data_IF_394319013559
#
_entry.id   IF_394319013559
#
_cell.length_a   1.000
_cell.length_b   1.000
_cell.length_c   1.000
_cell.angle_alpha   90.00
_cell.angle_beta   90.00
_cell.angle_gamma   90.00
#
_symmetry.space_group_name_H-M   'P 1'
#
loop_
_entity.id
_entity.type
_entity.pdbx_description
1 polymer ?
#
# COMPACT_ATOMS: atom_id res chain seq x y z
N UNK A 1 -10.27 -37.46 -30.27
CA UNK A 1 -9.87 -37.59 -31.56
C UNK A 1 -9.93 -36.32 -32.30
N UNK A 2 -9.00 -35.54 -32.97
CA UNK A 2 -8.56 -34.75 -33.56
C UNK A 2 -8.05 -33.46 -32.90
N UNK A 3 -6.80 -33.27 -32.09
CA UNK A 3 -5.86 -32.29 -32.90
C UNK A 3 -6.15 -30.52 -32.87
N UNK A 4 -5.33 -30.04 -31.79
CA UNK A 4 -4.11 -29.98 -31.36
C UNK A 4 -3.94 -28.33 -33.21
N UNK A 5 -3.59 -27.30 -32.73
CA UNK A 5 -2.66 -26.02 -33.39
C UNK A 5 -2.33 -25.17 -32.27
N UNK A 6 -1.42 -25.35 -31.84
CA UNK A 6 -0.47 -24.57 -31.08
C UNK A 6 0.00 -23.84 -32.37
N UNK A 7 0.24 -22.35 -31.74
CA UNK A 7 1.06 -21.35 -32.35
C UNK A 7 1.95 -20.68 -31.33
N UNK A 8 3.38 -21.53 -31.30
CA UNK A 8 4.99 -21.61 -31.21
C UNK A 8 5.77 -21.11 -32.32
N UNK A 9 6.48 -19.90 -32.76
CA UNK A 9 7.64 -19.49 -33.52
C UNK A 9 8.26 -18.66 -32.93
N UNK A 10 9.89 -18.80 -32.96
CA UNK A 10 10.54 -19.55 -32.31
C UNK A 10 12.07 -18.97 -31.43
N UNK A 11 12.04 -20.21 -31.03
CA UNK A 11 13.42 -20.17 -30.45
C UNK A 11 15.07 -20.23 -31.61
N UNK A 12 15.68 -19.03 -31.18
CA UNK A 12 17.06 -18.93 -31.89
C UNK A 12 18.14 -19.15 -30.09
N UNK A 13 18.33 -20.56 -30.90
CA UNK A 13 19.72 -20.35 -29.59
C UNK A 13 20.98 -20.74 -30.35
N UNK A 14 21.95 -19.75 -30.02
CA UNK A 14 23.32 -20.15 -30.04
C UNK A 14 24.11 -19.30 -30.44
N UNK A 15 24.94 -18.85 -28.92
CA UNK A 15 26.69 -18.46 -29.05
C UNK A 15 26.99 -18.68 -27.57
N UNK A 16 27.58 -19.40 -27.08
CA UNK A 16 28.82 -19.79 -26.28
C UNK A 16 29.74 -18.81 -26.61
N UNK A 17 30.50 -17.99 -25.56
CA UNK A 17 31.30 -17.66 -25.68
C UNK A 17 32.22 -17.16 -24.30
N UNK A 18 33.21 -17.92 -23.28
CA UNK A 18 33.66 -17.91 -22.13
C UNK A 18 34.74 -16.58 -21.81
N UNK A 19 34.08 -15.66 -21.21
CA UNK A 19 34.98 -14.14 -21.30
C UNK A 19 34.64 -13.62 -19.79
N UNK A 20 35.87 -14.40 -18.97
CA UNK A 20 35.97 -13.22 -17.43
C UNK A 20 36.67 -12.48 -17.89
N UNK A 21 35.70 -11.01 -17.34
CA UNK A 21 36.42 -10.04 -17.55
C UNK A 21 35.84 -9.51 -16.05
N UNK A 22 36.53 -9.40 -14.85
CA UNK A 22 36.38 -8.92 -13.91
C UNK A 22 36.36 -7.40 -13.57
N UNK A 23 34.72 -7.04 -13.46
CA UNK A 23 34.75 -5.38 -13.60
C UNK A 23 35.75 -5.14 -12.16
N UNK A 24 36.86 -3.93 -12.60
CA UNK A 24 37.21 -3.64 -11.14
C UNK A 24 36.72 -2.79 -10.06
N UNK A 25 36.25 -3.25 -9.31
CA UNK A 25 35.41 -2.00 -8.14
C UNK A 25 35.91 -0.87 -7.79
N UNK A 26 35.24 0.06 -7.96
CA UNK A 26 35.68 1.25 -7.67
C UNK A 26 36.06 1.59 -6.75
N UNK A 27 37.40 1.70 -6.32
CA UNK A 27 37.98 2.41 -5.22
C UNK A 27 37.81 4.00 -4.79
N UNK A 28 36.65 3.89 -3.65
CA UNK A 28 36.25 4.75 -3.66
C UNK A 28 34.90 4.72 -2.84
N UNK A 29 35.10 3.69 -2.01
CA UNK A 29 33.74 3.42 -1.13
C UNK A 29 33.58 4.70 -0.10
N UNK A 30 32.86 6.02 -0.14
CA UNK A 30 32.25 6.70 0.66
C UNK A 30 31.43 5.90 1.11
N UNK A 31 31.84 5.82 2.87
CA UNK A 31 31.28 5.05 3.97
C UNK A 31 29.48 4.91 3.76
N UNK A 32 29.12 4.85 2.60
CA UNK A 32 27.45 4.42 2.43
C UNK A 32 27.15 3.34 3.91
N UNK A 33 26.83 3.17 4.97
CA UNK A 33 26.26 2.77 5.43
C UNK A 33 24.88 1.64 4.52
N UNK A 34 25.34 0.42 4.81
CA UNK A 34 24.43 -0.37 3.61
C UNK A 34 22.92 -0.49 3.96
N UNK A 35 22.10 0.34 2.92
CA UNK A 35 20.77 0.78 2.56
C UNK A 35 19.80 -0.93 3.24
N UNK A 36 18.48 -0.67 4.20
CA UNK A 36 17.79 -1.90 4.76
C UNK A 36 16.70 -0.66 4.02
N UNK A 37 16.06 -2.40 3.36
CA UNK A 37 14.86 -2.15 2.81
C UNK A 37 13.53 -3.49 3.60
N UNK A 38 12.43 -2.24 4.34
CA UNK A 38 11.56 -3.62 5.03
C UNK A 38 10.54 -2.98 4.05
N UNK A 39 9.73 -4.24 3.45
CA UNK A 39 8.60 -4.29 2.88
C UNK A 39 7.22 -5.05 4.03
N UNK A 40 6.10 -4.28 3.94
CA UNK A 40 5.17 -4.83 4.68
C UNK A 40 4.12 -4.58 4.12
N UNK A 41 3.77 -3.97 2.81
CA UNK A 41 2.73 -4.66 1.39
C UNK A 41 2.81 -5.87 1.44
N UNK A 42 1.84 -6.74 1.36
CA UNK A 42 2.03 -7.90 1.04
C UNK A 42 2.26 -9.21 1.85
N UNK A 43 3.86 -9.49 1.93
CA UNK A 43 4.77 -10.26 2.83
C UNK A 43 5.73 -9.59 3.17
N UNK A 44 5.62 -9.63 4.30
CA UNK A 44 7.09 -9.50 5.32
C UNK A 44 7.92 -9.94 4.38
N UNK A 45 8.88 -8.54 4.01
CA UNK A 45 10.91 -8.58 3.59
C UNK A 45 11.29 -8.09 4.30
N UNK A 46 12.38 -8.25 4.53
CA UNK A 46 14.00 -7.73 5.39
C UNK A 46 14.67 -7.36 4.19
N UNK A 47 15.48 -6.61 4.36
CA UNK A 47 16.65 -7.00 3.00
C UNK A 47 17.67 -5.96 3.43
N UNK A 48 19.24 -5.98 3.21
CA UNK A 48 19.72 -5.09 3.24
C UNK A 48 20.82 -5.47 2.08
N UNK A 49 21.45 -4.62 1.00
CA UNK A 49 21.33 -5.10 -0.26
C UNK A 49 20.59 -6.59 -0.55
N UNK A 50 22.07 -7.62 -0.98
CA UNK A 50 21.21 -8.94 -1.66
C UNK A 50 20.87 -9.43 -0.65
N UNK A 51 21.49 -9.36 1.13
CA UNK A 51 20.98 -10.52 2.16
C UNK A 51 19.19 -10.09 2.65
N UNK A 52 18.49 -11.31 2.34
CA UNK A 52 17.11 -11.65 3.19
C UNK A 52 17.79 -11.41 4.45
N UNK A 53 17.40 -10.53 5.44
CA UNK A 53 17.36 -10.51 6.89
C UNK A 53 15.95 -10.62 7.84
N UNK A 54 16.37 -11.58 8.89
CA UNK A 54 15.34 -11.90 9.60
C UNK A 54 15.11 -13.39 9.24
N UNK A 55 15.43 -14.03 7.99
CA UNK A 55 14.81 -15.21 7.61
C UNK A 55 14.82 -16.25 8.88
N UNK A 56 15.99 -16.43 9.67
CA UNK A 56 16.36 -17.40 10.61
C UNK A 56 15.07 -17.14 11.75
N UNK A 57 14.53 -15.94 12.11
CA UNK A 57 14.00 -15.61 13.16
C UNK A 57 12.97 -15.58 13.45
N UNK A 58 12.16 -15.55 14.56
CA UNK A 58 11.02 -16.56 15.28
C UNK A 58 9.87 -15.92 14.82
N UNK A 59 8.94 -15.94 14.86
CA UNK A 59 7.82 -15.51 14.68
C UNK A 59 7.54 -14.04 15.21
N UNK A 60 7.60 -14.15 16.65
CA UNK A 60 7.48 -12.95 17.87
C UNK A 60 8.48 -12.06 17.41
N UNK A 61 10.00 -12.26 16.90
CA UNK A 61 10.89 -11.48 16.65
C UNK A 61 10.05 -10.56 15.22
N UNK A 62 9.86 -10.96 14.37
CA UNK A 62 8.95 -10.95 13.44
C UNK A 62 7.67 -10.08 13.35
N UNK A 63 6.64 -10.76 14.04
CA UNK A 63 6.02 -9.79 14.67
C UNK A 63 5.95 -8.72 15.31
N UNK A 64 7.14 -8.83 16.54
CA UNK A 64 7.67 -7.48 17.08
C UNK A 64 7.65 -6.25 16.14
N UNK A 65 8.83 -6.68 15.59
CA UNK A 65 9.46 -5.35 14.37
C UNK A 65 8.27 -5.12 13.57
N UNK A 66 7.23 -5.43 13.03
CA UNK A 66 5.95 -5.05 12.56
C UNK A 66 5.22 -4.76 13.11
N UNK A 67 4.92 -4.74 14.44
CA UNK A 67 4.16 -3.73 15.46
C UNK A 67 4.78 -3.06 15.86
N UNK A 68 6.09 -2.77 15.99
CA UNK A 68 6.98 -1.74 16.30
C UNK A 68 7.10 -0.16 15.76
N UNK A 69 6.97 -0.91 13.77
CA UNK A 69 6.88 -0.28 12.39
C UNK A 69 5.33 0.50 12.54
N UNK A 70 4.41 -0.12 12.94
CA UNK A 70 3.24 0.16 12.37
C UNK A 70 2.94 0.97 14.02
N UNK A 71 3.16 1.12 14.94
CA UNK A 71 2.87 1.64 16.28
C UNK A 71 3.39 3.20 16.07
N UNK A 72 4.53 3.27 15.15
CA UNK A 72 4.99 4.18 14.56
C UNK A 72 5.56 5.46 16.10
N UNK A 73 7.03 5.31 15.82
CA UNK A 73 7.97 6.52 16.39
C UNK A 73 7.72 6.49 17.69
N UNK A 74 6.37 5.90 18.45
CA UNK A 74 6.05 5.92 19.92
C UNK A 74 6.93 4.64 20.67
N UNK A 75 7.73 5.69 21.79
CA UNK A 75 7.84 4.55 22.44
C UNK A 75 7.25 3.60 23.20
N UNK A 76 7.66 2.20 23.06
CA UNK A 76 6.76 1.29 23.56
C UNK A 76 7.15 0.27 24.39
N UNK A 77 6.07 0.08 26.10
CA UNK A 77 6.88 -0.44 26.79
C UNK A 77 7.10 -1.89 26.58
N UNK A 78 7.78 -2.50 27.45
CA UNK A 78 8.17 -4.03 27.14
C UNK A 78 6.99 -4.44 27.74
N UNK A 79 6.33 -4.19 28.94
CA UNK A 79 5.19 -4.86 29.06
C UNK A 79 4.34 -5.21 28.39
N UNK A 80 3.38 -4.11 27.58
CA UNK A 80 2.85 -4.04 25.75
C UNK A 80 3.56 -4.57 25.07
N UNK A 81 4.47 -5.23 25.14
CA UNK A 81 4.79 -5.64 24.10
C UNK A 81 5.33 -7.29 24.59
N UNK A 82 5.03 -7.57 25.94
CA UNK A 82 5.34 -9.00 26.49
C UNK A 82 3.67 -9.60 26.33
N UNK A 83 2.50 -8.53 26.42
CA UNK A 83 0.76 -8.90 26.23
C UNK A 83 0.85 -8.83 25.22
N UNK A 84 1.45 -8.27 23.64
CA UNK A 84 1.08 -8.17 22.28
C UNK A 84 1.47 -9.92 22.04
N UNK A 85 2.95 -10.50 22.42
CA UNK A 85 3.32 -11.70 22.29
C UNK A 85 2.48 -12.85 23.12
N UNK A 86 2.38 -12.52 24.30
CA UNK A 86 1.66 -13.79 25.19
C UNK A 86 0.59 -14.76 24.36
N UNK A 87 -0.65 -13.86 23.91
CA UNK A 87 -1.89 -14.20 23.37
C UNK A 87 -2.70 -14.79 24.95
N UNK A 88 -2.71 -16.02 24.73
CA UNK A 88 -3.08 -16.76 25.91
C UNK A 88 -2.57 -17.32 27.21
N UNK A 89 -1.50 -17.05 27.09
CA UNK A 89 -0.12 -17.43 27.72
C UNK A 89 0.15 -16.79 29.40
N UNK A 90 1.21 -17.46 30.10
CA UNK A 90 1.10 -16.84 31.39
C UNK A 90 2.18 -15.50 31.76
N UNK A 91 2.07 -14.59 32.15
CA UNK A 91 3.37 -12.93 32.27
C UNK A 91 4.41 -13.74 32.42
N UNK A 92 4.88 -14.67 32.56
CA UNK A 92 6.17 -15.30 32.94
C UNK A 92 6.71 -15.71 32.06
N UNK A 93 6.09 -16.44 31.39
CA UNK A 93 6.28 -16.84 29.73
C UNK A 93 6.15 -15.94 28.49
N UNK A 94 5.38 -14.61 28.91
CA UNK A 94 5.61 -13.59 28.08
C UNK A 94 6.40 -12.88 28.06
N UNK A 95 7.38 -12.54 29.10
CA UNK A 95 8.66 -11.89 29.39
C UNK A 95 9.84 -12.25 28.92
N UNK A 96 9.52 -14.07 29.45
CA UNK A 96 10.93 -14.68 28.39
C UNK A 96 10.87 -14.93 26.87
N UNK A 97 9.60 -14.74 26.33
CA UNK A 97 8.77 -14.75 24.98
C UNK A 97 9.55 -13.30 23.73
N UNK A 98 9.45 -12.24 24.67
CA UNK A 98 9.78 -10.88 24.33
C UNK A 98 11.46 -10.62 24.67
N UNK A 99 12.22 -11.07 25.89
CA UNK A 99 13.48 -11.36 25.68
C UNK A 99 13.96 -12.43 24.41
N UNK A 100 13.27 -13.22 24.11
CA UNK A 100 13.90 -13.83 23.21
C UNK A 100 13.60 -13.44 21.57
N UNK A 101 12.41 -12.57 21.32
CA UNK A 101 11.72 -12.06 20.32
C UNK A 101 13.43 -10.87 20.38
N UNK A 102 13.68 -9.96 21.34
CA UNK A 102 14.68 -9.11 20.96
C UNK A 102 15.85 -9.31 20.62
N UNK A 103 16.19 -10.41 21.59
CA UNK A 103 17.68 -10.70 21.13
C UNK A 103 17.97 -11.43 19.55
N UNK A 104 16.56 -12.14 19.20
CA UNK A 104 16.91 -12.61 17.86
C UNK A 104 16.46 -11.46 16.51
N UNK A 105 16.02 -10.43 16.86
CA UNK A 105 15.86 -9.06 16.36
C UNK A 105 17.60 -8.50 16.54
N UNK A 106 17.86 -8.30 17.18
CA UNK A 106 19.89 -7.92 17.33
C UNK A 106 20.35 -8.65 16.79
N UNK A 107 20.41 -10.25 16.60
CA UNK A 107 21.02 -11.43 16.08
C UNK A 107 20.51 -10.98 14.50
N UNK A 108 19.81 -10.76 14.02
CA UNK A 108 18.99 -11.07 12.65
C UNK A 108 19.01 -9.66 11.67
N UNK A 109 19.20 -8.77 12.55
CA UNK A 109 19.60 -7.46 12.22
C UNK A 109 21.13 -6.92 11.89
N UNK A 110 21.74 -8.20 10.74
CA UNK A 110 22.69 -8.08 10.77
C UNK A 110 23.38 -8.10 8.78
N UNK A 111 24.57 -7.24 8.31
CA UNK A 111 24.56 -7.19 7.25
C UNK A 111 26.33 -7.23 7.13
N UNK A 112 26.56 -8.37 6.43
CA UNK A 112 28.01 -8.72 6.33
C UNK A 112 28.88 -8.45 7.60
N UNK A 113 28.12 -8.84 8.63
CA UNK A 113 28.99 -9.06 9.94
C UNK A 113 28.55 -7.92 10.77
N UNK A 114 28.06 -7.10 10.26
CA UNK A 114 27.59 -5.38 11.01
C UNK A 114 26.27 -5.58 11.37
N UNK A 115 26.12 -5.21 12.58
CA UNK A 115 24.90 -4.99 13.50
C UNK A 115 24.17 -3.76 12.88
N UNK A 116 23.00 -3.67 12.51
CA UNK A 116 22.23 -2.94 12.07
C UNK A 116 21.21 -2.42 12.72
N UNK A 117 20.87 -3.30 14.48
CA UNK A 117 19.65 -2.90 14.71
C UNK A 117 19.34 -1.91 15.51
N UNK A 118 20.31 -1.57 15.61
CA UNK A 118 20.44 -0.07 16.25
C UNK A 118 19.90 1.28 15.21
N UNK A 119 20.19 0.83 13.77
CA UNK A 119 19.72 1.64 13.17
C UNK A 119 18.14 1.77 12.38
N UNK A 120 17.20 0.39 13.32
CA UNK A 120 15.72 0.55 12.79
C UNK A 120 15.51 0.48 14.21
N UNK A 121 15.78 0.37 15.58
CA UNK A 121 15.30 0.34 16.70
C UNK A 121 16.40 0.65 17.68
N UNK A 122 15.35 1.81 18.42
CA UNK A 122 16.05 2.46 19.82
C UNK A 122 15.53 1.89 21.05
N UNK A 123 16.60 1.27 21.70
CA UNK A 123 16.20 0.41 23.20
C UNK A 123 16.43 1.45 24.48
N UNK A 124 15.55 1.86 24.91
CA UNK A 124 15.50 2.12 26.42
C UNK A 124 15.03 1.70 27.54
N UNK A 125 15.41 2.25 28.97
CA UNK A 125 14.85 1.43 30.06
C UNK A 125 13.68 0.98 29.59
N UNK A 126 13.10 -0.22 30.03
CA UNK A 126 11.94 -0.51 29.84
C UNK A 126 11.04 -0.83 28.73
N UNK A 127 11.58 -0.02 27.55
CA UNK A 127 10.80 -0.03 26.43
C UNK A 127 11.72 -0.07 24.92
N UNK A 128 11.39 0.13 24.24
CA UNK A 128 11.36 0.00 22.59
C UNK A 128 11.11 0.78 21.58
N UNK A 129 11.42 1.11 20.66
CA UNK A 129 11.23 2.31 19.49
C UNK A 129 11.75 2.06 18.65
N UNK A 130 11.01 2.46 16.96
CA UNK A 130 10.82 1.90 16.11
C UNK A 130 11.58 3.72 15.55
N UNK A 131 12.53 3.53 15.59
CA UNK A 131 13.79 4.57 14.71
C UNK A 131 14.71 4.59 13.86
N UNK A 132 13.70 4.29 12.73
CA UNK A 132 14.77 4.28 11.34
C UNK A 132 15.83 5.37 10.93
N UNK A 133 17.26 5.01 10.88
CA UNK A 133 17.96 5.95 10.23
C UNK A 133 17.93 6.35 8.98
N UNK A 134 18.37 7.49 8.15
CA UNK A 134 18.33 7.67 6.75
C UNK A 134 18.21 7.07 5.57
N UNK A 135 19.19 5.89 5.86
CA UNK A 135 19.66 4.32 5.31
C UNK A 135 18.23 3.18 5.89
N UNK A 136 17.42 3.15 6.57
CA UNK A 136 16.15 2.47 6.70
C UNK A 136 15.11 2.87 5.66
N UNK A 137 14.69 2.26 4.79
CA UNK A 137 13.55 2.63 3.97
C UNK A 137 12.46 1.17 4.25
N UNK A 138 10.84 1.85 4.15
CA UNK A 138 9.82 1.47 4.90
C UNK A 138 8.91 2.02 3.81
N UNK A 139 8.15 0.50 3.04
CA UNK A 139 7.11 0.72 2.47
C UNK A 139 6.16 1.57 2.54
N UNK A 140 5.63 1.12 3.42
CA UNK A 140 4.35 1.81 4.23
C UNK A 140 4.40 3.16 4.70
N UNK A 141 5.75 3.65 5.46
CA UNK A 141 5.90 5.14 5.48
C UNK A 141 6.42 5.77 4.49
N UNK A 142 6.84 5.56 3.35
CA UNK A 142 7.27 5.83 2.00
C UNK A 142 6.01 6.09 0.92
N UNK A 143 4.77 5.07 1.48
CA UNK A 143 3.75 5.03 0.55
C UNK A 143 2.68 6.58 1.50
N UNK A 144 3.05 6.48 2.81
CA UNK A 144 2.03 7.47 3.95
C UNK A 144 2.43 8.99 3.11
N UNK A 145 4.26 9.28 2.86
CA UNK A 145 4.45 10.38 3.10
C UNK A 145 4.50 10.74 1.76
N UNK A 146 4.19 9.81 1.07
CA UNK A 146 3.93 10.44 -0.64
C UNK A 146 2.43 10.86 -0.95
N UNK A 147 1.48 9.86 -0.38
CA UNK A 147 0.40 10.36 -0.33
C UNK A 147 -0.35 12.08 0.45
N UNK A 148 0.38 11.74 1.82
CA UNK A 148 -0.12 13.40 2.60
C UNK A 148 0.62 14.19 1.96
N UNK A 149 2.06 14.04 1.26
CA UNK A 149 2.87 15.49 0.64
C UNK A 149 1.58 15.71 -0.67
N UNK A 150 1.19 14.98 -1.56
CA UNK A 150 0.67 15.15 -2.68
C UNK A 150 -0.61 15.57 -2.13
N UNK A 151 -1.67 15.11 -1.23
CA UNK A 151 -2.66 15.59 -0.96
C UNK A 151 -3.05 16.75 0.00
N UNK A 152 -1.67 17.18 0.62
CA UNK A 152 -1.41 18.28 1.47
C UNK A 152 -1.17 19.65 1.09
N UNK A 153 -1.35 20.12 -0.30
CA UNK A 153 -0.94 21.35 -0.18
C UNK A 153 -2.86 22.33 -0.15
N UNK A 154 -1.90 23.46 1.11
CA UNK A 154 -2.89 23.92 1.64
C UNK A 154 -4.11 24.88 0.50
N UNK A 155 -3.28 24.95 -0.67
CA UNK A 155 -3.69 26.16 -1.61
C UNK A 155 -4.74 25.13 -2.69
N UNK A 156 -5.37 24.18 -1.97
CA UNK A 156 -6.61 23.71 -3.21
C UNK A 156 -5.86 23.43 -4.19
N UNK A 157 -5.28 23.77 -5.12
CA UNK A 157 -5.02 24.24 -6.38
C UNK A 157 -4.33 23.57 -7.14
N UNK A 158 -3.16 22.46 -7.07
CA UNK A 158 -2.46 21.25 -7.28
C UNK A 158 -2.39 20.09 -6.71
N UNK A 159 -2.99 19.17 -7.02
CA UNK A 159 -2.65 18.01 -6.76
C UNK A 159 -1.39 17.27 -7.32
N UNK A 160 -0.33 16.82 -6.25
CA UNK A 160 0.84 16.17 -7.10
C UNK A 160 0.23 14.97 -7.53
N UNK A 161 -0.14 14.82 -8.95
CA UNK A 161 -0.38 13.22 -9.22
C UNK A 161 1.10 12.89 -9.85
N UNK A 162 2.01 13.23 -9.93
CA UNK A 162 3.03 12.05 -10.19
C UNK A 162 3.40 11.58 -8.73
N UNK A 163 3.31 12.16 -7.71
CA UNK A 163 3.58 11.78 -6.16
C UNK A 163 2.64 10.63 -5.79
N UNK A 164 1.57 10.96 -6.36
CA UNK A 164 0.56 9.53 -5.94
C UNK A 164 0.61 8.66 -7.01
N UNK A 165 0.84 8.71 -8.19
CA UNK A 165 1.24 7.67 -9.07
C UNK A 165 2.66 6.77 -8.44
N UNK A 166 3.74 7.71 -7.93
CA UNK A 166 5.28 6.97 -7.17
C UNK A 166 4.04 6.01 -5.90
N UNK A 167 3.44 6.40 -5.38
CA UNK A 167 3.02 6.35 -3.98
C UNK A 167 1.62 5.20 -4.21
N UNK A 168 1.20 4.61 -5.96
CA UNK A 168 0.33 3.47 -5.88
C UNK A 168 1.29 2.49 -6.22
N UNK A 169 2.74 2.86 -6.84
CA UNK A 169 3.49 1.88 -6.96
C UNK A 169 4.38 0.84 -5.83
N UNK A 170 4.44 2.00 -5.12
CA UNK A 170 4.91 1.12 -3.66
C UNK A 170 3.78 0.45 -3.07
N UNK A 171 2.50 0.65 -2.96
CA UNK A 171 1.31 -0.01 -2.65
C UNK A 171 1.47 -1.79 -3.68
N UNK A 172 1.40 -2.44 -3.00
CA UNK A 172 1.62 -3.77 -3.77
C UNK A 172 0.88 -4.33 -3.42
N UNK A 173 -0.23 -4.04 -2.60
CA UNK A 173 -1.33 -4.94 -2.05
C UNK A 173 -1.21 -4.91 -0.71
N UNK A 174 -2.36 -5.54 -0.19
CA UNK A 174 -2.95 -5.39 1.52
C UNK A 174 -1.72 -5.60 2.45
N UNK A 175 -2.07 -4.84 4.20
CA UNK A 175 -0.32 -4.66 4.46
C UNK A 175 -0.59 -6.39 5.19
N UNK A 176 0.95 -7.12 5.39
CA UNK A 176 1.40 -8.27 5.81
C UNK A 176 -0.01 -9.55 5.56
N UNK A 177 0.07 -9.21 4.34
CA UNK A 177 -0.91 -10.85 4.46
C UNK A 177 -1.16 -12.05 4.62
N UNK A 178 -1.84 -12.95 4.77
CA UNK A 178 -1.65 -13.87 6.13
C UNK A 178 -1.67 -13.47 7.38
N UNK A 179 -1.38 -12.44 7.81
CA UNK A 179 -1.29 -11.79 9.06
C UNK A 179 -2.81 -11.77 9.72
N UNK A 180 -3.37 -12.07 10.80
CA UNK A 180 -4.92 -11.85 11.20
C UNK A 180 -4.62 -11.49 12.63
N UNK A 181 -4.04 -10.67 13.22
CA UNK A 181 -3.72 -10.02 14.40
C UNK A 181 -4.69 -8.63 14.36
N UNK A 182 -5.15 -8.21 15.57
CA UNK A 182 -6.44 -7.36 15.67
C UNK A 182 -5.60 -6.28 14.92
N UNK A 183 -4.28 -5.50 15.38
CA UNK A 183 -3.55 -4.30 15.17
C UNK A 183 -3.13 -4.54 13.68
N UNK A 184 -3.39 -5.84 13.15
CA UNK A 184 -2.68 -5.75 11.97
C UNK A 184 -4.00 -5.04 10.89
N UNK A 185 -4.77 -5.75 11.33
CA UNK A 185 -6.51 -5.52 10.73
C UNK A 185 -6.27 -4.37 11.09
N UNK A 186 -6.70 -3.48 11.55
CA UNK A 186 -6.92 -2.10 11.89
C UNK A 186 -6.09 -1.22 11.02
N UNK A 187 -4.55 -1.41 11.13
CA UNK A 187 -3.97 -1.11 10.22
C UNK A 187 -3.93 -1.06 8.70
N UNK A 188 -4.14 -2.51 8.46
CA UNK A 188 -4.67 -2.95 7.23
C UNK A 188 -5.67 -2.22 6.40
N UNK A 189 -6.81 -1.37 7.53
CA UNK A 189 -7.99 -1.12 6.80
C UNK A 189 -7.68 0.66 6.44
N UNK A 190 -6.62 1.31 7.51
CA UNK A 190 -6.38 2.61 7.46
C UNK A 190 -5.84 2.47 6.15
N UNK A 191 -4.47 1.66 6.09
CA UNK A 191 -3.71 1.82 4.69
C UNK A 191 -4.63 1.52 3.50
N UNK A 192 -6.05 1.02 3.63
CA UNK A 192 -6.69 0.50 2.56
C UNK A 192 -7.46 1.83 1.81
N UNK A 193 -7.94 2.75 2.73
CA UNK A 193 -8.54 3.70 2.85
C UNK A 193 -7.52 5.08 2.38
N UNK A 194 -6.32 4.88 2.98
CA UNK A 194 -5.51 5.96 2.35
C UNK A 194 -5.16 5.41 0.94
N UNK A 195 -4.84 4.34 0.33
CA UNK A 195 -5.23 3.91 -1.29
C UNK A 195 -6.29 4.65 -2.05
N UNK A 196 -7.28 4.45 -1.41
CA UNK A 196 -8.69 4.89 -2.08
C UNK A 196 -8.34 6.33 -2.35
N UNK A 197 -8.22 6.87 -0.92
CA UNK A 197 -8.12 8.07 -1.39
C UNK A 197 -7.26 8.96 -2.72
N UNK A 198 -5.82 8.36 -2.61
CA UNK A 198 -5.15 8.52 -3.40
C UNK A 198 -5.37 8.22 -5.13
N UNK A 199 -6.28 7.05 -5.08
CA UNK A 199 -7.35 6.77 -6.18
C UNK A 199 -8.12 7.57 -6.42
N UNK A 200 -9.27 8.11 -5.56
CA UNK A 200 -9.99 9.12 -6.15
C UNK A 200 -9.48 10.86 -6.19
N UNK A 201 -8.37 10.99 -5.89
CA UNK A 201 -7.49 11.87 -6.19
C UNK A 201 -6.76 11.81 -7.93
N UNK A 202 -6.96 10.82 -8.40
CA UNK A 202 -6.03 10.45 -9.54
C UNK A 202 -7.39 10.67 -10.49
N UNK A 203 -8.15 9.96 -10.32
CA UNK A 203 -9.85 9.48 -10.94
C UNK A 203 -10.13 11.42 -11.22
N UNK A 204 -10.02 12.04 -10.27
CA UNK A 204 -10.83 13.26 -10.50
C UNK A 204 -9.93 14.36 -11.39
N UNK A 205 -8.23 13.84 -11.09
CA UNK A 205 -7.92 14.53 -12.22
C UNK A 205 -7.38 13.98 -13.47
N UNK A 206 -7.69 12.78 -13.67
CA UNK A 206 -8.47 12.03 -14.85
C UNK A 206 -9.60 13.17 -15.81
N UNK A 207 -10.93 12.76 -14.41
CA UNK A 207 -11.84 13.38 -15.36
C UNK A 207 -11.62 15.09 -15.74
N UNK A 208 -10.99 15.87 -15.23
CA UNK A 208 -11.09 17.23 -15.23
C UNK A 208 -10.14 17.23 -16.37
N UNK A 209 -8.70 16.53 -16.67
CA UNK A 209 -8.03 16.58 -18.07
C UNK A 209 -8.65 15.84 -19.05
N UNK A 210 -9.69 15.16 -19.12
CA UNK A 210 -10.33 13.82 -20.36
C UNK A 210 -9.56 12.96 -20.35
N UNK A 211 -9.02 12.24 -19.85
CA UNK A 211 -7.54 11.59 -19.24
C UNK A 211 -8.19 10.22 -19.04
N UNK A 212 -9.61 9.82 -20.23
CA UNK A 212 -10.55 8.92 -20.09
C UNK A 212 -9.79 7.55 -19.33
N UNK A 213 -8.84 7.31 -20.28
CA UNK A 213 -8.51 5.70 -20.14
C UNK A 213 -7.75 5.68 -19.33
N UNK A 214 -6.57 6.17 -18.41
CA UNK A 214 -6.17 6.44 -17.26
C UNK A 214 -7.20 6.48 -16.12
N UNK A 215 -7.94 7.43 -16.46
CA UNK A 215 -9.49 7.51 -15.03
C UNK A 215 -9.86 6.32 -14.95
N UNK A 216 -10.15 5.33 -15.88
CA UNK A 216 -10.90 4.47 -15.89
C UNK A 216 -9.97 2.77 -15.32
N UNK A 217 -8.81 3.12 -15.63
CA UNK A 217 -8.05 2.37 -15.08
C UNK A 217 -7.93 2.25 -13.57
N UNK A 218 -7.58 4.07 -13.11
CA UNK A 218 -7.84 4.18 -11.45
C UNK A 218 -9.21 3.77 -10.89
N UNK A 219 -10.15 3.82 -11.46
CA UNK A 219 -11.44 3.38 -10.72
C UNK A 219 -11.59 1.71 -10.68
N UNK A 220 -11.10 1.20 -12.15
CA UNK A 220 -10.62 -0.26 -11.69
C UNK A 220 -10.08 -0.95 -10.52
N UNK A 221 -8.79 0.29 -10.16
CA UNK A 221 -8.13 -0.49 -9.37
C UNK A 221 -8.93 -0.08 -7.90
N UNK A 222 -9.78 1.21 -7.58
CA UNK A 222 -10.76 1.78 -6.37
C UNK A 222 -12.01 0.41 -6.25
N UNK A 223 -12.72 -0.02 -7.31
CA UNK A 223 -13.59 -1.11 -7.77
C UNK A 223 -12.84 -2.73 -6.81
N UNK A 224 -11.80 -2.86 -7.42
CA UNK A 224 -11.19 -3.73 -6.94
C UNK A 224 -11.09 -3.85 -5.71
N UNK A 225 -10.73 -2.64 -4.60
CA UNK A 225 -10.26 -2.45 -2.97
C UNK A 225 -11.97 -2.20 -3.07
N UNK A 226 -12.33 -2.03 -3.45
CA UNK A 226 -14.02 -1.59 -2.37
C UNK A 226 -15.46 -1.78 -3.80
N UNK A 227 -15.64 -2.78 -3.94
CA UNK A 227 -16.67 -2.70 -5.45
C UNK A 227 -17.51 -2.22 -5.22
N UNK A 228 -18.45 -1.69 -3.66
CA UNK A 228 -19.45 -0.39 -3.12
C UNK A 228 -19.02 0.30 -3.23
N UNK A 229 -17.43 0.93 -3.75
CA UNK A 229 -17.39 2.43 -3.82
C UNK A 229 -18.33 3.18 -4.60
N UNK A 230 -19.74 3.35 -4.61
CA UNK A 230 -20.68 4.31 -5.21
C UNK A 230 -19.78 5.51 -6.33
N UNK A 231 -19.10 6.46 -5.35
CA UNK A 231 -18.06 7.54 -5.65
C UNK A 231 -18.02 7.10 -6.98
N UNK A 232 -17.12 6.06 -6.98
CA UNK A 232 -16.22 5.25 -8.09
C UNK A 232 -16.65 5.13 -9.09
N UNK A 233 -18.48 4.70 -8.95
CA UNK A 233 -19.12 3.96 -10.13
C UNK A 233 -19.83 5.36 -10.76
N UNK A 234 -19.91 6.04 -10.32
CA UNK A 234 -20.26 7.73 -10.59
C UNK A 234 -19.19 8.36 -11.59
N UNK A 235 -17.94 7.82 -10.90
CA UNK A 235 -16.72 8.65 -11.80
C UNK A 235 -16.49 7.82 -13.23
N UNK A 236 -16.56 6.50 -13.17
CA UNK A 236 -16.44 5.74 -14.41
C UNK A 236 -17.87 5.99 -15.11
N UNK A 237 -18.85 6.32 -14.74
CA UNK A 237 -20.05 6.77 -15.52
C UNK A 237 -19.90 8.10 -16.35
N UNK A 238 -19.07 8.96 -15.61
CA UNK A 238 -19.10 10.67 -16.42
C UNK A 238 -17.19 10.30 -17.06
N UNK A 239 -16.47 9.31 -16.89
CA UNK A 239 -15.34 9.28 -17.94
C UNK A 239 -16.01 8.56 -19.08
N UNK A 240 -16.87 7.36 -19.19
CA UNK A 240 -17.26 6.96 -20.68
C UNK A 240 -18.36 8.17 -21.29
N UNK A 241 -18.76 8.83 -20.37
CA UNK A 241 -19.78 9.49 -20.99
C UNK A 241 -18.60 11.01 -21.83
N UNK A 242 -17.69 11.28 -21.37
CA UNK A 242 -16.66 11.46 -22.01
C UNK A 242 -15.49 10.99 -22.93
N UNK A 243 -16.02 10.10 -23.14
CA UNK A 243 -15.36 9.01 -24.35
C UNK A 243 -16.59 8.87 -25.45
N UNK A 244 -17.70 9.52 -25.15
CA UNK A 244 -18.74 9.23 -26.33
C UNK A 244 -19.61 7.84 -25.78
N UNK A 245 -19.37 6.95 -25.02
CA UNK A 245 -19.84 5.79 -24.73
C UNK A 245 -20.67 5.52 -23.75
N UNK A 246 -22.11 6.12 -23.73
CA UNK A 246 -22.97 6.30 -23.29
C UNK A 246 -23.55 4.70 -22.61
N UNK A 247 -23.31 3.87 -23.32
CA UNK A 247 -23.96 2.19 -23.71
C UNK A 247 -22.86 2.07 -22.02
N UNK A 248 -21.61 1.79 -22.09
CA UNK A 248 -21.26 1.89 -21.03
C UNK A 248 -20.93 2.52 -19.51
N UNK A 249 -21.43 3.45 -19.82
CA UNK A 249 -21.80 4.55 -18.92
C UNK A 249 -23.32 3.92 -17.93
N UNK A 250 -24.42 3.24 -19.08
CA UNK A 250 -25.37 2.78 -18.22
C UNK A 250 -25.64 1.46 -17.94
N UNK A 251 -24.08 1.03 -18.30
CA UNK A 251 -24.15 -0.43 -17.59
C UNK A 251 -23.29 -0.25 -16.24
N UNK A 252 -22.43 0.67 -16.51
CA UNK A 252 -21.59 0.85 -14.98
C UNK A 252 -22.90 0.70 -14.09
N UNK A 253 -23.93 2.02 -14.02
CA UNK A 253 -24.91 1.91 -13.24
C UNK A 253 -25.21 0.74 -12.17
N UNK A 254 -25.86 -0.48 -13.80
CA UNK A 254 -26.51 -1.48 -13.05
C UNK A 254 -25.43 -2.28 -12.15
N UNK A 255 -23.96 -2.24 -12.83
CA UNK A 255 -22.93 -3.34 -11.93
C UNK A 255 -23.22 -1.59 -10.32
N UNK A 256 -23.40 -1.10 -10.58
CA UNK A 256 -23.40 0.04 -8.79
C UNK A 256 -24.09 -0.43 -8.41
N UNK A 257 -25.85 -0.71 -9.00
CA UNK A 257 -26.59 -1.16 -8.06
C UNK A 257 -26.51 -3.14 -7.50
N UNK A 258 -25.60 -3.52 -8.75
CA UNK A 258 -25.47 -5.65 -8.20
C UNK A 258 -24.42 -5.05 -6.66
N UNK A 259 -23.63 -4.48 -6.33
CA UNK A 259 -22.51 -4.04 -5.69
C UNK A 259 -22.59 -3.92 -4.53
N UNK A 260 -23.50 -2.44 -5.06
CA UNK A 260 -24.47 -2.12 -3.29
C UNK A 260 -25.34 -2.87 -2.91
N UNK A 261 -26.28 -4.23 -3.36
CA UNK A 261 -27.19 -4.69 -3.00
C UNK A 261 -26.47 -6.18 -2.17
N UNK A 262 -25.48 -6.30 -3.35
CA UNK A 262 -24.94 -7.82 -2.55
C UNK A 262 -23.48 -7.45 -1.33
N UNK A 263 -23.13 -6.32 -1.19
CA UNK A 263 -22.27 -6.01 -0.17
C UNK A 263 -23.29 -5.58 0.85
N UNK A 264 -23.95 -4.21 0.84
CA UNK A 264 -24.58 -3.45 1.52
C UNK A 264 -26.09 -3.63 1.74
N UNK A 265 -26.94 -4.34 0.91
CA UNK A 265 -28.39 -4.64 1.10
C UNK A 265 -28.69 -3.33 0.80
N UNK A 266 -28.49 -2.53 0.58
CA UNK A 266 -28.85 -1.03 -0.58
C UNK A 266 -29.22 -0.48 -1.54
N UNK A 267 -29.78 0.35 -2.01
CA UNK A 267 -29.86 0.98 -3.11
C UNK A 267 -28.84 2.33 -3.59
N UNK A 268 -28.54 2.61 -5.01
CA UNK A 268 -28.26 3.88 -5.22
C UNK A 268 -28.17 5.10 -4.52
N UNK A 269 -27.85 5.68 -4.49
CA UNK A 269 -28.11 7.23 -3.83
C UNK A 269 -28.89 7.80 -4.46
N UNK A 270 -28.95 9.13 -4.34
CA UNK A 270 -30.03 10.49 -5.11
C UNK A 270 -29.23 11.08 -5.95
N UNK A 271 -27.71 10.63 -6.23
CA UNK A 271 -26.90 11.51 -6.82
C UNK A 271 -26.90 10.50 -8.17
N UNK A 272 -26.24 9.16 -7.48
CA UNK A 272 -26.26 8.45 -8.75
C UNK A 272 -27.43 7.89 -9.53
N UNK A 273 -28.36 8.21 -9.15
CA UNK A 273 -30.05 7.99 -10.18
C UNK A 273 -30.16 9.47 -10.67
N UNK A 274 -29.61 10.24 -10.38
CA UNK A 274 -30.05 11.66 -11.31
C UNK A 274 -28.85 11.13 -12.37
N UNK A 275 -27.55 11.23 -11.94
CA UNK A 275 -26.55 11.17 -13.17
C UNK A 275 -27.14 10.11 -14.27
N UNK A 276 -27.63 8.63 -13.44
CA UNK A 276 -28.21 7.78 -14.70
C UNK A 276 -29.09 8.32 -15.39
N UNK A 277 -30.79 9.46 -15.09
CA UNK A 277 -31.27 9.33 -15.55
C UNK A 277 -31.16 11.13 -16.75
N UNK A 278 -29.87 11.50 -16.40
CA UNK A 278 -29.15 12.83 -16.89
C UNK A 278 -28.96 11.99 -18.41
N UNK A 279 -28.21 11.07 -17.90
CA UNK A 279 -27.06 10.08 -19.17
C UNK A 279 -28.47 9.46 -19.96
N UNK A 280 -29.33 8.98 -19.97
CA UNK A 280 -30.25 8.45 -20.17
C UNK A 280 -31.20 9.69 -21.27
N UNK A 281 -31.40 11.24 -20.69
CA UNK A 281 -32.41 11.78 -21.58
C UNK A 281 -30.96 12.33 -22.52
N UNK A 282 -30.20 11.60 -22.86
CA UNK A 282 -28.78 12.01 -23.70
C UNK A 282 -27.81 13.47 -23.68
N UNK A 283 -28.23 13.94 -22.02
CA UNK A 283 -27.24 15.04 -21.42
C UNK A 283 -25.80 14.60 -21.93
N UNK A 284 -24.90 15.30 -21.53
CA UNK A 284 -23.92 15.49 -21.71
C UNK A 284 -23.00 15.31 -20.06
N UNK A 285 -23.03 14.70 -18.83
CA UNK A 285 -22.75 15.18 -17.65
C UNK A 285 -21.40 16.04 -18.03
N UNK A 286 -21.16 17.32 -17.52
CA UNK A 286 -20.07 18.26 -17.85
C UNK A 286 -19.82 17.96 -16.74
N UNK A 287 -18.07 17.99 -16.88
CA UNK A 287 -17.42 17.36 -16.30
C UNK A 287 -17.20 19.07 -15.19
N UNK A 288 -17.05 18.45 -13.58
CA UNK A 288 -17.17 19.49 -13.24
C UNK A 288 -16.70 20.53 -13.17
N UNK A 289 -17.14 21.66 -13.24
CA UNK A 289 -15.83 22.92 -13.58
C UNK A 289 -14.83 23.17 -12.49
N UNK A 290 -15.05 23.24 -11.41
CA UNK A 290 -13.85 22.97 -10.50
C UNK A 290 -13.63 21.39 -10.20
N UNK A 291 -12.32 21.29 -9.83
CA UNK A 291 -11.92 20.07 -9.57
C UNK A 291 -12.69 19.76 -8.44
N UNK A 292 -13.61 18.31 -8.51
CA UNK A 292 -13.86 18.15 -6.97
C UNK A 292 -13.45 17.96 -5.83
N UNK A 293 -13.08 18.52 -4.64
CA UNK A 293 -12.81 18.34 -3.32
C UNK A 293 -12.18 17.11 -3.07
N UNK A 294 -11.39 16.32 -2.86
CA UNK A 294 -10.38 15.31 -2.55
C UNK A 294 -11.97 14.81 -1.22
N UNK A 295 -12.42 14.09 -1.34
CA UNK A 295 -13.43 13.96 -0.33
C UNK A 295 -13.13 13.56 0.59
N UNK A 296 -13.39 14.72 1.98
CA UNK A 296 -13.07 14.85 3.33
C UNK A 296 -13.49 13.53 3.48
N UNK A 297 -13.09 12.04 3.55
CA UNK A 297 -13.55 11.51 4.39
C UNK A 297 -12.67 11.54 5.69
N UNK A 298 -13.56 11.68 6.81
CA UNK A 298 -13.59 11.71 8.60
C UNK A 298 -11.88 10.97 8.22
N UNK A 299 -11.07 12.11 8.59
CA UNK A 299 -9.60 11.32 9.12
C UNK A 299 -9.62 10.32 10.20
N UNK A 300 -9.38 9.10 9.72
CA UNK A 300 -9.84 8.11 11.16
C UNK A 300 -8.84 9.01 12.00
N UNK A 301 -9.75 8.97 13.34
CA UNK A 301 -8.83 10.33 14.31
C UNK A 301 -7.16 8.74 14.55
N UNK A 302 -6.55 9.87 14.79
CA UNK A 302 -5.36 9.12 14.77
C UNK A 302 -4.85 8.89 17.07
N UNK A 303 -5.62 7.12 16.65
CA UNK A 303 -5.51 7.26 18.09
C UNK A 303 -4.43 7.01 18.35
N UNK A 304 -3.92 8.15 19.03
CA UNK A 304 -2.42 7.83 20.64
C UNK A 304 -3.03 6.75 21.38
N UNK A 305 -2.38 5.23 20.84
CA UNK A 305 -2.24 4.75 21.77
C UNK A 305 -0.86 4.21 22.24
#
# INVERSE_FOLDING_TARGET
>A
MGELRSFLFPVFASAIDEGRVGIPAPRGARNVKPRIVIRLFDRLSVRGGDQELLQRSSKNARELLCYLIVGRRSSVPRESLAALIAGKHSVKKSKKALRQALWHLRRGLVIHGVKCVDRVLTFGDGWVQFTPDGNVRVDILEFEQAVDRSIGTEDGRSVDTKGLRDALEVYRGGLLQGWYQEWCLEERERLRQLYLRALDALIADCEFNHEVSAGVAYAGQALHADPARECTHRALMRLYCLAGDRASAIHQYERCKEALREELDVEPDGETRALEREIRAGKHPVAPAVRPPVPKWGSPRRNKF
#
